data_IF_755255671760
#
_entry.id   IF_755255671760
#
_cell.length_a   1.000
_cell.length_b   1.000
_cell.length_c   1.000
_cell.angle_alpha   90.00
_cell.angle_beta   90.00
_cell.angle_gamma   90.00
#
_symmetry.space_group_name_H-M   'P 1'
#
loop_
_entity.id
_entity.type
_entity.pdbx_description
1 polymer ?
#
# COMPACT_ATOMS: atom_id res chain seq x y z
N UNK A 1 8.91 44.93 -3.25
CA UNK A 1 9.24 45.01 -3.81
C UNK A 1 10.78 44.24 -4.26
N UNK A 2 10.25 43.30 -4.74
CA UNK A 2 11.67 42.54 -4.74
C UNK A 2 11.08 40.84 -4.92
N UNK A 3 11.66 40.64 -6.39
CA UNK A 3 10.59 39.72 -7.02
C UNK A 3 11.05 37.95 -6.59
N UNK A 4 10.14 37.24 -6.97
CA UNK A 4 10.44 35.42 -6.90
C UNK A 4 11.05 35.34 -7.85
N UNK A 5 11.96 34.20 -7.89
CA UNK A 5 12.70 33.13 -9.16
C UNK A 5 12.60 32.16 -8.83
N UNK A 6 11.54 31.57 -9.26
CA UNK A 6 11.03 29.82 -9.41
C UNK A 6 12.28 29.30 -10.31
N UNK A 7 13.02 28.18 -9.67
CA UNK A 7 13.84 27.62 -10.13
C UNK A 7 12.92 25.79 -10.80
N UNK A 8 12.76 26.09 -11.99
CA UNK A 8 12.56 24.92 -12.41
C UNK A 8 13.69 23.86 -12.60
N UNK A 9 13.62 22.88 -12.16
CA UNK A 9 14.34 21.92 -12.23
C UNK A 9 13.79 20.44 -13.44
N UNK A 10 14.01 20.94 -14.33
CA UNK A 10 13.52 19.87 -15.76
C UNK A 10 14.85 18.66 -15.80
N UNK A 11 13.64 17.77 -15.53
CA UNK A 11 14.20 15.89 -16.74
C UNK A 11 15.62 15.93 -16.75
N UNK A 12 16.32 15.54 -15.53
CA UNK A 12 17.95 14.59 -15.43
C UNK A 12 18.20 14.14 -14.70
N UNK A 13 17.17 13.98 -13.72
CA UNK A 13 16.89 12.82 -12.69
C UNK A 13 16.49 11.18 -13.01
N UNK A 14 15.17 11.65 -14.42
CA UNK A 14 14.70 10.10 -14.94
C UNK A 14 15.90 9.48 -15.77
N UNK A 15 16.97 9.69 -16.28
CA UNK A 15 17.66 8.80 -16.54
C UNK A 15 18.94 8.00 -15.89
N UNK A 16 19.55 8.58 -15.01
CA UNK A 16 20.61 7.73 -14.28
C UNK A 16 19.91 6.29 -13.51
N UNK A 17 18.64 5.86 -13.69
CA UNK A 17 17.92 5.10 -13.00
C UNK A 17 17.82 3.68 -13.80
N UNK A 18 17.51 3.76 -15.20
CA UNK A 18 17.62 3.12 -16.56
C UNK A 18 18.55 2.41 -17.15
N UNK A 19 20.15 2.54 -16.44
CA UNK A 19 21.02 2.35 -17.04
C UNK A 19 21.78 0.28 -16.53
N UNK A 20 21.50 0.14 -15.23
CA UNK A 20 22.42 -0.59 -14.93
C UNK A 20 21.52 -1.69 -13.59
N UNK A 21 21.09 -2.74 -14.35
CA UNK A 21 20.44 -4.34 -13.85
C UNK A 21 19.67 -4.80 -15.04
N UNK A 22 20.24 -5.82 -15.06
CA UNK A 22 18.88 -6.72 -15.68
C UNK A 22 18.53 -7.81 -15.10
N UNK A 23 17.28 -7.00 -14.56
CA UNK A 23 16.34 -7.98 -13.55
C UNK A 23 15.81 -8.65 -14.38
N UNK A 24 16.36 -10.12 -13.79
CA UNK A 24 15.72 -11.28 -14.73
C UNK A 24 14.26 -11.44 -13.63
N UNK A 25 13.50 -11.37 -14.14
CA UNK A 25 12.38 -11.95 -12.94
C UNK A 25 12.68 -13.03 -12.45
N UNK A 26 12.85 -14.21 -11.14
CA UNK A 26 13.33 -14.77 -10.21
C UNK A 26 11.42 -15.57 -10.54
N UNK A 27 11.02 -16.61 -11.55
CA UNK A 27 10.19 -17.09 -11.38
C UNK A 27 10.06 -18.30 -10.40
N UNK A 28 10.01 -17.86 -8.97
CA UNK A 28 8.92 -19.04 -8.28
C UNK A 28 7.76 -19.47 -8.69
N UNK A 29 7.79 -19.91 -9.35
CA UNK A 29 6.04 -20.82 -10.01
C UNK A 29 5.14 -20.72 -9.28
N UNK A 30 4.47 -19.73 -9.79
CA UNK A 30 3.19 -19.66 -9.50
C UNK A 30 2.22 -19.25 -10.02
N UNK A 31 1.00 -20.07 -10.99
CA UNK A 31 0.67 -19.97 -11.84
C UNK A 31 0.27 -18.81 -12.35
N UNK A 32 0.74 -18.51 -13.91
CA UNK A 32 0.47 -16.73 -14.22
C UNK A 32 -0.81 -16.39 -14.57
N UNK A 33 -1.60 -17.27 -14.50
CA UNK A 33 -2.72 -17.60 -15.16
C UNK A 33 -3.74 -16.67 -14.73
N UNK A 34 -3.54 -16.42 -13.31
CA UNK A 34 -4.64 -15.57 -12.19
C UNK A 34 -3.91 -14.54 -11.51
N UNK A 35 -2.87 -14.13 -11.87
CA UNK A 35 -1.76 -12.58 -11.08
C UNK A 35 -2.42 -11.55 -11.21
N UNK A 36 -3.62 -11.31 -10.89
CA UNK A 36 -4.57 -9.77 -11.03
C UNK A 36 -3.15 -9.26 -9.94
N UNK A 37 -3.03 -7.56 -10.96
CA UNK A 37 -2.16 -6.83 -9.77
C UNK A 37 -2.96 -6.01 -9.66
N UNK A 38 -2.11 -5.69 -8.34
CA UNK A 38 -3.37 -5.01 -7.20
C UNK A 38 -4.25 -3.84 -7.62
N UNK A 39 -3.71 -2.83 -8.74
CA UNK A 39 -4.47 -1.65 -9.30
C UNK A 39 -5.61 -2.54 -9.84
N UNK A 40 -5.92 -3.73 -10.75
CA UNK A 40 -6.74 -4.00 -11.14
C UNK A 40 -7.80 -4.41 -9.89
N UNK A 41 -8.10 -4.24 -8.41
CA UNK A 41 -8.72 -4.61 -7.55
C UNK A 41 -9.66 -3.40 -8.01
N UNK A 42 -9.32 -1.78 -8.51
CA UNK A 42 -10.16 -0.66 -8.11
C UNK A 42 -10.35 0.01 -9.11
N UNK A 43 -11.02 0.90 -9.02
CA UNK A 43 -11.06 1.73 -10.75
C UNK A 43 -9.82 2.42 -10.66
N UNK A 44 -9.88 3.27 -12.19
CA UNK A 44 -9.09 3.97 -12.46
C UNK A 44 -8.62 5.15 -11.71
N UNK A 45 -9.71 5.54 -11.04
CA UNK A 45 -9.82 7.05 -10.68
C UNK A 45 -8.90 6.64 -8.86
N UNK A 46 -8.08 5.54 -8.88
CA UNK A 46 -7.23 5.34 -7.38
C UNK A 46 -6.25 4.51 -7.87
N UNK A 47 -4.93 5.66 -7.67
CA UNK A 47 -3.96 4.77 -7.46
C UNK A 47 -3.21 4.03 -6.46
N UNK A 48 -2.45 2.74 -6.75
CA UNK A 48 -2.02 1.63 -5.59
C UNK A 48 -0.57 1.70 -6.27
N UNK A 49 0.16 1.48 -4.87
CA UNK A 49 1.59 1.09 -4.96
C UNK A 49 1.82 -0.21 -4.14
N UNK A 50 2.78 -1.23 -4.06
CA UNK A 50 3.03 -2.78 -3.23
C UNK A 50 4.45 -2.62 -3.12
N UNK A 51 4.79 -3.22 -1.89
CA UNK A 51 6.20 -3.45 -1.70
C UNK A 51 6.19 -4.76 -1.70
N UNK A 52 6.75 -5.91 -1.75
CA UNK A 52 7.16 -7.49 -1.69
C UNK A 52 8.70 -7.68 -1.18
N UNK A 53 9.38 -6.22 -0.83
CA UNK A 53 10.70 -6.98 -0.22
C UNK A 53 10.67 -6.85 1.19
N UNK A 54 11.91 -7.11 1.72
CA UNK A 54 11.92 -6.57 3.22
C UNK A 54 13.22 -5.28 3.75
N UNK A 55 13.52 -4.39 2.61
CA UNK A 55 14.27 -3.65 2.54
C UNK A 55 13.62 -2.40 3.52
N UNK A 56 14.23 -1.52 3.82
CA UNK A 56 13.57 -0.79 5.10
C UNK A 56 14.41 0.44 4.75
N UNK A 57 13.60 1.66 4.18
CA UNK A 57 14.24 2.78 3.90
C UNK A 57 13.13 4.13 4.48
N UNK A 58 13.73 4.76 5.55
CA UNK A 58 12.91 5.30 5.98
C UNK A 58 12.86 6.73 5.58
N UNK A 59 14.27 6.99 4.34
CA UNK A 59 14.36 8.45 3.44
C UNK A 59 13.05 9.30 3.05
N UNK A 60 12.58 8.43 2.61
CA UNK A 60 10.68 9.08 2.20
C UNK A 60 9.65 9.38 3.56
N UNK A 61 10.18 9.17 4.46
CA UNK A 61 9.79 9.57 6.02
C UNK A 61 9.47 11.37 5.85
N UNK A 62 8.44 11.64 6.03
CA UNK A 62 8.63 13.12 6.53
C UNK A 62 9.09 13.49 8.16
N UNK A 63 9.36 13.84 9.11
CA UNK A 63 9.85 14.26 10.46
C UNK A 63 8.58 14.20 10.92
N UNK A 64 7.31 14.35 10.90
CA UNK A 64 5.97 14.57 11.25
C UNK A 64 6.14 12.90 11.42
N UNK A 65 6.26 12.52 10.75
CA UNK A 65 5.88 10.73 10.82
C UNK A 65 6.93 10.01 11.44
N UNK A 66 8.11 10.08 11.35
CA UNK A 66 9.33 9.99 11.99
C UNK A 66 9.15 9.82 13.84
N UNK A 67 8.35 11.48 13.89
CA UNK A 67 8.02 10.70 15.87
C UNK A 67 6.98 10.51 15.77
N UNK A 68 6.20 9.54 15.26
CA UNK A 68 4.81 8.42 15.08
C UNK A 68 5.77 6.74 15.59
N UNK A 69 7.28 6.77 15.13
CA UNK A 69 7.98 5.60 15.76
C UNK A 69 8.73 5.76 16.59
N UNK A 70 8.75 6.62 17.59
CA UNK A 70 9.49 6.77 18.85
C UNK A 70 9.06 5.51 19.94
N UNK A 71 9.68 4.12 20.17
CA UNK A 71 9.81 3.18 20.87
C UNK A 71 9.17 2.12 20.27
N UNK A 72 9.11 2.12 18.95
CA UNK A 72 8.11 0.65 18.53
C UNK A 72 8.82 -0.52 17.84
N UNK A 73 8.47 -1.59 17.94
CA UNK A 73 9.64 -3.16 17.18
C UNK A 73 9.48 -2.55 16.16
N UNK A 74 10.97 -3.85 16.06
CA UNK A 74 11.24 -3.27 14.43
C UNK A 74 10.32 -3.85 13.62
N UNK A 75 9.67 -5.13 14.03
CA UNK A 75 8.28 -5.03 12.48
C UNK A 75 7.19 -3.79 12.64
N UNK A 76 6.57 -3.61 13.95
CA UNK A 76 6.14 -2.14 13.77
C UNK A 76 6.33 -1.37 12.87
N UNK A 77 8.09 -0.88 13.16
CA UNK A 77 8.63 0.10 12.31
C UNK A 77 8.64 -0.61 11.12
N UNK A 78 8.93 -1.56 10.36
CA UNK A 78 8.91 -1.70 8.94
C UNK A 78 7.36 -1.98 8.72
N UNK A 79 6.47 -2.41 9.39
CA UNK A 79 5.14 -2.34 8.62
C UNK A 79 4.55 -0.37 8.49
N UNK A 80 4.75 0.52 9.59
CA UNK A 80 4.93 1.99 9.30
C UNK A 80 5.75 2.13 8.43
N UNK A 81 6.69 2.22 8.16
CA UNK A 81 7.27 3.40 6.95
C UNK A 81 7.19 2.23 5.38
N UNK A 82 7.10 1.43 5.54
CA UNK A 82 7.03 0.59 4.21
C UNK A 82 5.18 1.24 3.74
N UNK A 83 4.15 1.10 4.24
CA UNK A 83 3.14 1.59 4.30
C UNK A 83 2.88 2.86 3.88
N UNK A 84 4.21 3.68 4.48
CA UNK A 84 4.11 5.22 4.31
C UNK A 84 4.66 5.42 2.84
N UNK A 85 5.40 4.49 2.71
CA UNK A 85 6.20 4.71 1.22
C UNK A 85 5.49 4.37 0.32
N UNK A 86 4.36 3.12 0.49
CA UNK A 86 3.45 3.14 -0.67
C UNK A 86 2.61 3.92 -0.95
N UNK A 87 2.10 4.57 0.38
CA UNK A 87 1.44 5.46 0.44
C UNK A 87 1.44 6.95 -0.47
N UNK A 88 2.88 7.45 -0.01
CA UNK A 88 3.61 8.52 -0.62
C UNK A 88 3.90 7.98 -2.31
N UNK A 89 4.21 6.92 -2.71
CA UNK A 89 4.02 6.71 -3.79
C UNK A 89 3.21 7.08 -4.93
N UNK A 90 2.22 6.24 -4.29
CA UNK A 90 0.62 6.74 -4.67
C UNK A 90 -0.05 7.82 -4.07
N UNK A 91 0.33 8.81 -4.36
CA UNK A 91 0.05 10.07 -3.84
C UNK A 91 0.79 10.94 -5.46
N UNK A 92 2.39 10.46 -5.40
CA UNK A 92 3.04 11.07 -6.81
C UNK A 92 2.14 10.37 -8.35
N UNK A 93 1.72 9.62 -8.08
CA UNK A 93 1.25 8.77 -9.32
C UNK A 93 -0.50 9.31 -9.62
N UNK A 94 -0.72 9.97 -8.80
CA UNK A 94 -1.78 10.73 -9.40
C UNK A 94 -1.58 12.27 -9.56
N UNK A 95 -0.47 12.30 -9.48
CA UNK A 95 0.12 13.84 -9.83
C UNK A 95 0.11 14.59 -8.35
N UNK A 96 0.06 14.27 -7.19
CA UNK A 96 -0.33 15.31 -5.81
C UNK A 96 1.20 15.39 -5.25
N UNK A 97 1.34 16.52 -4.96
CA UNK A 97 2.30 16.52 -3.74
C UNK A 97 2.41 15.62 -2.38
N UNK A 98 3.55 14.78 -2.17
CA UNK A 98 3.69 14.20 -1.02
C UNK A 98 3.17 15.11 0.16
N UNK A 99 2.75 14.90 1.10
CA UNK A 99 2.22 15.64 2.30
C UNK A 99 2.62 14.27 3.85
N UNK A 100 2.98 14.64 4.96
CA UNK A 100 2.80 13.62 6.21
C UNK A 100 0.99 13.02 5.65
N UNK A 101 1.40 11.78 6.24
CA UNK A 101 0.32 11.33 6.54
C UNK A 101 0.44 10.74 8.25
N UNK A 102 -0.51 11.58 8.83
CA UNK A 102 0.12 11.53 10.26
C UNK A 102 -1.30 10.02 10.64
N UNK A 103 -1.23 9.83 12.13
CA UNK A 103 -2.19 8.99 13.08
C UNK A 103 -3.07 9.68 13.79
N UNK A 104 -4.40 8.77 13.39
CA UNK A 104 -5.66 9.19 14.60
C UNK A 104 -5.15 8.45 15.59
N UNK A 105 -6.40 9.28 16.69
CA UNK A 105 -7.05 8.59 17.64
C UNK A 105 -6.69 7.21 18.34
N UNK A 106 -7.23 6.64 16.65
CA UNK A 106 -7.14 5.20 16.61
C UNK A 106 -6.45 4.52 15.39
N UNK A 107 -5.29 5.04 15.49
CA UNK A 107 -4.00 4.69 14.33
C UNK A 107 -4.06 4.76 12.99
N UNK A 108 -5.81 5.03 12.47
CA UNK A 108 -5.89 5.22 11.47
C UNK A 108 -4.76 6.41 10.50
N UNK A 109 -4.33 6.09 9.23
CA UNK A 109 -3.84 7.07 8.79
C UNK A 109 -4.69 8.56 8.40
N UNK A 110 -3.88 9.78 9.04
CA UNK A 110 -4.90 10.76 8.48
C UNK A 110 -4.47 11.50 7.39
N UNK A 111 -5.27 11.06 6.54
CA UNK A 111 -4.50 11.84 4.53
C UNK A 111 -4.71 12.93 4.42
N UNK A 112 -3.81 13.78 3.89
CA UNK A 112 -4.09 15.33 3.42
C UNK A 112 -5.51 15.72 3.06
N UNK A 113 -6.01 16.87 3.08
CA UNK A 113 -7.16 17.26 2.65
C UNK A 113 -7.16 17.55 1.01
N UNK A 114 -8.64 16.73 0.90
CA UNK A 114 -9.15 16.34 0.11
C UNK A 114 -8.77 14.77 -1.12
N UNK A 115 -7.96 13.82 -0.27
CA UNK A 115 -7.59 12.77 -0.02
C UNK A 115 -8.65 11.52 0.58
N UNK A 116 -8.76 10.38 0.02
CA UNK A 116 -8.82 9.28 0.92
C UNK A 116 -7.72 8.08 0.35
N UNK A 117 -7.69 7.19 1.07
CA UNK A 117 -6.97 5.46 1.13
C UNK A 117 -6.98 4.63 2.21
N UNK A 118 -6.43 3.71 1.65
CA UNK A 118 -5.96 2.66 3.19
C UNK A 118 -5.02 1.83 2.56
N UNK A 119 -4.02 1.78 3.86
CA UNK A 119 -2.71 1.12 3.97
C UNK A 119 -3.02 -0.27 4.79
N UNK A 120 -2.78 -1.25 4.61
CA UNK A 120 -1.96 -2.65 4.69
C UNK A 120 -0.55 -3.24 4.98
N UNK A 121 -0.60 -3.89 5.81
CA UNK A 121 0.83 -4.52 5.52
C UNK A 121 0.85 -5.65 6.31
N UNK A 122 1.29 -6.75 5.68
CA UNK A 122 1.51 -8.09 6.66
C UNK A 122 3.32 -8.48 6.37
N UNK A 123 3.85 -9.51 6.65
CA UNK A 123 4.97 -9.07 7.26
C UNK A 123 6.14 -9.52 6.05
N UNK A 124 5.72 -9.31 4.93
CA UNK A 124 6.77 -9.14 3.69
C UNK A 124 5.90 -8.10 2.50
N UNK A 125 5.43 -7.59 2.84
CA UNK A 125 4.41 -7.19 2.12
C UNK A 125 3.36 -6.00 2.68
N UNK A 126 3.66 -4.58 2.03
CA UNK A 126 2.91 -3.33 2.17
C UNK A 126 2.17 -2.97 1.00
N UNK A 127 1.02 -2.66 1.26
CA UNK A 127 0.50 -1.91 0.03
C UNK A 127 -0.54 -0.48 0.19
N UNK A 128 -0.57 0.41 -0.68
CA UNK A 128 -1.46 1.83 -0.30
C UNK A 128 -1.95 1.71 -1.47
N UNK A 129 -3.76 2.18 -1.24
CA UNK A 129 -4.44 2.76 -2.18
C UNK A 129 -5.05 4.26 -1.87
N UNK A 130 -4.93 5.09 -2.67
CA UNK A 130 -4.94 6.32 -2.87
C UNK A 130 -6.39 6.93 -4.15
N UNK A 131 -7.27 8.09 -3.21
CA UNK A 131 -7.73 8.33 -4.68
C UNK A 131 -8.47 10.11 -3.96
N UNK A 132 -8.48 10.75 -4.90
CA UNK A 132 -9.23 12.21 -4.80
C UNK A 132 -10.67 11.63 -4.45
N UNK A 133 -11.29 12.42 -3.22
CA UNK A 133 -12.60 12.25 -2.25
C UNK A 133 -13.62 13.17 -2.97
N UNK A 134 -13.30 13.85 -3.87
CA UNK A 134 -14.35 14.39 -5.34
C UNK A 134 -14.77 13.56 -5.89
N UNK A 135 -13.68 11.80 -5.88
CA UNK A 135 -14.18 10.77 -6.91
C UNK A 135 -14.79 9.54 -6.58
N UNK A 136 -14.20 8.68 -5.31
CA UNK A 136 -14.46 8.05 -4.44
C UNK A 136 -14.81 8.57 -2.98
N UNK A 137 -15.56 8.04 -2.39
CA UNK A 137 -16.05 8.17 -0.71
C UNK A 137 -14.98 8.00 -0.23
N UNK A 138 -15.00 6.71 0.10
CA UNK A 138 -14.04 6.07 1.10
C UNK A 138 -13.46 5.03 -0.04
N UNK A 139 -12.10 4.61 0.99
CA UNK A 139 -11.18 3.17 0.37
C UNK A 139 -11.35 2.32 1.06
N UNK A 140 -11.15 1.03 1.48
CA UNK A 140 -10.77 0.01 1.69
C UNK A 140 -9.62 -1.09 1.30
N UNK A 141 -8.86 -1.61 1.90
CA UNK A 141 -7.66 -2.81 1.31
C UNK A 141 -7.20 -3.21 2.30
N UNK A 142 -7.38 -4.86 2.50
CA UNK A 142 -6.54 -5.40 3.05
C UNK A 142 -5.78 -6.66 2.90
N UNK A 143 -4.93 -7.15 3.57
CA UNK A 143 -3.43 -8.07 2.52
C UNK A 143 -3.23 -9.26 3.54
N UNK A 144 -3.52 -10.44 3.27
CA UNK A 144 -3.37 -11.50 4.47
C UNK A 144 -2.68 -12.56 3.20
N UNK A 145 -2.00 -13.68 4.00
CA UNK A 145 -1.48 -14.26 3.31
C UNK A 145 -2.29 -15.53 3.17
N UNK A 146 -2.46 -16.22 1.73
CA UNK A 146 -3.52 -16.87 1.45
C UNK A 146 -3.37 -18.28 1.88
N UNK A 147 -3.43 -18.62 3.32
CA UNK A 147 -3.67 -19.42 4.61
C UNK A 147 -4.73 -20.18 5.10
N UNK A 148 -5.12 -21.30 5.08
CA UNK A 148 -6.09 -21.67 5.87
C UNK A 148 -6.50 -21.30 7.56
N UNK A 149 -7.70 -20.52 7.67
CA UNK A 149 -7.88 -20.06 8.64
C UNK A 149 -8.26 -20.73 9.67
N UNK A 150 -7.76 -20.99 10.96
CA UNK A 150 -7.88 -22.08 11.92
C UNK A 150 -10.16 -21.80 12.30
N UNK A 151 -10.47 -23.22 12.50
CA UNK A 151 -11.77 -23.15 12.44
C UNK A 151 -12.45 -22.33 13.93
N UNK A 152 -11.50 -22.26 14.80
CA UNK A 152 -12.12 -21.03 16.01
C UNK A 152 -11.91 -19.64 15.45
N UNK A 153 -10.96 -19.64 14.40
CA UNK A 153 -10.96 -18.18 14.17
C UNK A 153 -12.44 -17.77 12.92
N UNK A 154 -12.45 -18.79 12.43
CA UNK A 154 -13.60 -18.39 11.59
C UNK A 154 -14.94 -18.46 11.49
N UNK A 155 -15.04 -19.11 12.43
CA UNK A 155 -16.29 -19.48 13.74
C UNK A 155 -16.96 -17.39 14.67
N UNK A 156 -15.49 -16.92 14.78
CA UNK A 156 -15.54 -16.01 15.61
C UNK A 156 -15.96 -14.52 14.71
N UNK A 157 -15.52 -14.86 13.54
CA UNK A 157 -15.08 -13.54 12.30
C UNK A 157 -16.55 -13.74 11.31
N UNK A 158 -17.14 -14.95 11.27
CA UNK A 158 -18.17 -15.03 9.92
C UNK A 158 -19.60 -15.07 10.98
N UNK A 159 -20.67 -14.84 10.16
CA UNK A 159 -22.11 -15.20 10.75
C UNK A 159 -22.09 -16.78 10.28
N UNK A 160 -23.51 -17.23 10.41
CA UNK A 160 -23.38 -18.79 10.15
C UNK A 160 -23.89 -19.26 8.46
N UNK A 161 -24.14 -18.44 7.48
CA UNK A 161 -24.17 -18.56 6.35
C UNK A 161 -23.20 -18.24 5.48
N UNK A 162 -22.01 -17.50 5.99
CA UNK A 162 -20.83 -17.31 5.39
C UNK A 162 -19.89 -18.39 6.02
N UNK A 163 -19.90 -19.04 7.06
CA UNK A 163 -19.42 -20.29 7.48
C UNK A 163 -19.20 -21.20 7.06
N UNK A 164 -20.88 -21.67 6.45
CA UNK A 164 -21.61 -22.28 5.83
C UNK A 164 -21.06 -22.49 4.30
N UNK A 165 -20.96 -20.99 3.77
CA UNK A 165 -20.49 -21.37 2.54
C UNK A 165 -19.14 -21.40 2.41
N UNK A 166 -18.40 -21.07 2.84
CA UNK A 166 -17.13 -20.97 3.10
C UNK A 166 -16.52 -22.53 3.34
N UNK A 167 -17.14 -23.28 4.32
CA UNK A 167 -17.00 -24.75 4.66
C UNK A 167 -17.43 -25.47 2.97
N UNK A 168 -18.61 -25.50 2.36
CA UNK A 168 -18.87 -25.73 1.24
C UNK A 168 -18.33 -25.57 0.15
N UNK A 169 -17.73 -24.35 0.02
CA UNK A 169 -17.24 -23.48 -1.22
C UNK A 169 -15.59 -24.34 -1.56
N UNK A 170 -15.37 -25.72 -0.95
CA UNK A 170 -14.68 -26.30 -1.43
C UNK A 170 -13.56 -25.99 -2.59
N UNK A 171 -12.45 -25.20 -1.83
CA UNK A 171 -11.36 -24.25 -3.08
C UNK A 171 -11.80 -24.53 -4.66
N UNK A 172 -13.39 -24.34 -5.41
CA UNK A 172 -12.81 -24.04 -6.64
C UNK A 172 -11.78 -23.35 -7.05
N UNK A 173 -10.49 -23.99 -7.38
CA UNK A 173 -9.82 -23.33 -8.40
C UNK A 173 -10.39 -22.88 -9.21
N UNK A 174 -10.59 -21.46 -9.18
CA UNK A 174 -11.41 -20.58 -10.28
C UNK A 174 -10.33 -21.10 -11.49
N UNK A 175 -11.39 -22.20 -12.30
CA UNK A 175 -11.15 -22.88 -13.77
C UNK A 175 -10.78 -21.97 -14.86
#
# INVERSE_FOLDING_TARGET
MGKSSTKFLTNELQTSYESKGNFMPINLGCDSQYQKTLSSLFSTATATHEIRDTSLDESYLWPEEEKILKSVSQKRRWDFVTGRKCAHVAMATLGIDSAPILSGDKNEPVWPDGLVGSITHTSNYAAAAIAHKSKILSLGLDAEPNEPLPHKVLSRISNTEEFNWVQNSKGKEIS
#
